data_IF_143586970245
#
_entry.id   IF_143586970245
#
_cell.length_a   1.000
_cell.length_b   1.000
_cell.length_c   1.000
_cell.angle_alpha   90.00
_cell.angle_beta   90.00
_cell.angle_gamma   90.00
#
_symmetry.space_group_name_H-M   'P 1'
#
loop_
_entity.id
_entity.type
_entity.pdbx_description
1 polymer ?
#
# COMPACT_ATOMS: atom_id res chain seq x y z
N UNK A 1 -11.39 20.93 -45.74
CA UNK A 1 -11.83 21.13 -44.46
C UNK A 1 -11.16 22.12 -44.11
N UNK A 2 -11.32 23.33 -42.83
CA UNK A 2 -10.64 24.72 -42.97
C UNK A 2 -9.90 23.87 -41.67
N UNK A 3 -8.53 24.31 -41.60
CA UNK A 3 -7.42 23.65 -40.74
C UNK A 3 -7.67 24.22 -38.93
N UNK A 4 -8.32 25.76 -39.07
CA UNK A 4 -8.55 26.00 -37.77
C UNK A 4 -9.41 25.04 -37.26
N UNK A 5 -10.48 24.42 -37.86
CA UNK A 5 -11.52 23.37 -37.50
C UNK A 5 -11.12 21.81 -36.77
N UNK A 6 -9.94 21.54 -37.75
CA UNK A 6 -9.13 20.64 -37.70
C UNK A 6 -8.64 20.80 -36.15
N UNK A 7 -7.70 22.08 -36.34
CA UNK A 7 -6.49 21.99 -35.06
C UNK A 7 -7.66 22.25 -33.66
N UNK A 8 -8.72 22.80 -33.79
CA UNK A 8 -9.42 22.53 -32.43
C UNK A 8 -10.16 21.45 -32.00
N UNK A 9 -10.40 20.39 -32.89
CA UNK A 9 -10.65 19.22 -32.60
C UNK A 9 -9.72 18.33 -32.46
N UNK A 10 -8.67 18.56 -33.15
CA UNK A 10 -7.32 17.90 -32.26
C UNK A 10 -6.83 18.00 -31.00
N UNK A 11 -6.97 19.52 -31.17
CA UNK A 11 -6.57 20.15 -29.62
C UNK A 11 -7.82 19.60 -28.27
N UNK A 12 -8.65 19.73 -29.07
CA UNK A 12 -9.80 18.97 -27.37
C UNK A 12 -9.84 17.71 -27.59
N UNK A 13 -9.38 16.94 -28.13
CA UNK A 13 -9.42 15.16 -28.32
C UNK A 13 -7.90 15.14 -26.87
N UNK A 14 -7.14 15.65 -27.59
CA UNK A 14 -5.50 16.03 -27.30
C UNK A 14 -5.65 16.42 -25.53
N UNK A 15 -6.25 17.77 -25.21
CA UNK A 15 -6.57 17.78 -23.50
C UNK A 15 -7.27 16.71 -23.21
N UNK A 16 -8.65 15.86 -23.24
CA UNK A 16 -9.19 14.98 -22.74
C UNK A 16 -8.45 14.03 -22.89
N UNK A 17 -7.61 13.37 -23.69
CA UNK A 17 -6.60 12.35 -23.34
C UNK A 17 -5.74 12.45 -22.20
N UNK A 18 -4.93 13.86 -22.32
CA UNK A 18 -4.17 14.39 -21.26
C UNK A 18 -4.83 14.31 -19.65
N UNK A 19 -6.07 15.16 -19.88
CA UNK A 19 -6.94 15.31 -18.65
C UNK A 19 -7.09 14.26 -17.49
N UNK A 20 -7.16 13.04 -18.42
CA UNK A 20 -8.09 11.98 -17.44
C UNK A 20 -6.73 10.91 -16.62
N UNK A 21 -5.32 10.85 -17.64
CA UNK A 21 -4.37 10.72 -16.51
C UNK A 21 -4.09 11.77 -15.47
N UNK A 22 -4.27 13.10 -15.38
CA UNK A 22 -3.74 14.13 -14.66
C UNK A 22 -4.95 14.12 -13.33
N UNK A 23 -5.94 14.04 -13.91
CA UNK A 23 -7.40 13.58 -13.22
C UNK A 23 -7.08 12.25 -12.05
N UNK A 24 -6.46 11.67 -12.68
CA UNK A 24 -6.04 10.17 -11.99
C UNK A 24 -5.15 10.38 -10.99
N UNK A 25 -4.35 10.94 -11.07
CA UNK A 25 -2.69 11.83 -10.42
C UNK A 25 -3.24 11.92 -9.39
N UNK A 26 -4.16 13.49 -9.60
CA UNK A 26 -4.54 14.53 -8.52
C UNK A 26 -5.63 13.68 -7.55
N UNK A 27 -6.30 13.19 -7.94
CA UNK A 27 -7.10 12.51 -6.94
C UNK A 27 -6.49 11.25 -6.15
N UNK A 28 -5.88 10.77 -6.78
CA UNK A 28 -4.74 9.39 -5.89
C UNK A 28 -4.38 10.13 -5.05
N UNK A 29 -3.42 11.31 -5.33
CA UNK A 29 -2.63 12.18 -4.34
C UNK A 29 -3.00 12.43 -2.99
N UNK A 30 -4.60 13.11 -3.72
CA UNK A 30 -5.65 13.57 -2.51
C UNK A 30 -5.46 12.02 -1.22
N UNK A 31 -5.84 11.11 -1.65
CA UNK A 31 -6.54 9.87 -0.97
C UNK A 31 -4.88 9.93 -0.14
N UNK A 32 -3.46 9.78 -0.85
CA UNK A 32 -2.33 9.73 0.01
C UNK A 32 -2.10 10.96 1.17
N UNK A 33 -2.45 11.69 0.49
CA UNK A 33 -2.46 13.69 1.88
C UNK A 33 -3.67 12.69 3.14
N UNK A 34 -4.11 11.83 3.10
CA UNK A 34 -5.21 11.70 3.78
C UNK A 34 -4.98 10.02 4.46
N UNK A 35 -3.71 9.34 3.69
CA UNK A 35 -3.77 8.22 4.57
C UNK A 35 -3.73 7.60 5.75
N UNK A 36 -2.88 8.85 6.80
CA UNK A 36 -2.82 8.83 8.06
C UNK A 36 -3.86 9.25 8.69
N UNK A 37 -4.46 9.69 8.14
CA UNK A 37 -6.04 10.52 9.25
C UNK A 37 -7.38 9.17 9.28
N UNK A 38 -7.25 8.67 7.77
CA UNK A 38 -8.20 7.54 7.57
C UNK A 38 -7.98 6.10 8.05
N UNK A 39 -8.12 5.69 8.70
CA UNK A 39 -7.80 4.10 9.35
C UNK A 39 -8.32 2.97 7.85
N UNK A 40 -9.04 3.39 7.21
CA UNK A 40 -9.58 2.69 6.02
C UNK A 40 -8.67 3.02 4.73
N UNK A 41 -7.96 3.73 4.93
CA UNK A 41 -6.70 4.06 3.61
C UNK A 41 -5.63 3.48 4.14
N UNK A 42 -5.30 3.67 5.40
CA UNK A 42 -3.88 2.76 5.88
C UNK A 42 -4.33 2.63 7.46
N UNK A 43 -3.81 1.31 7.95
CA UNK A 43 -4.36 1.01 8.60
C UNK A 43 -3.53 2.02 9.74
N UNK A 44 -3.53 2.07 11.03
CA UNK A 44 -2.74 2.92 11.99
C UNK A 44 -1.63 1.55 12.50
N UNK A 45 -0.46 2.32 12.85
CA UNK A 45 0.41 1.57 13.42
C UNK A 45 0.08 1.03 14.85
N UNK A 46 -0.27 -0.48 15.68
CA UNK A 46 -0.25 0.11 17.19
C UNK A 46 1.23 -0.69 17.59
N UNK A 47 1.65 -0.28 18.31
CA UNK A 47 2.63 0.10 19.34
C UNK A 47 2.41 -1.80 20.24
N UNK A 48 3.41 -2.12 20.44
CA UNK A 48 3.81 -3.63 21.18
C UNK A 48 3.87 -3.39 22.53
N UNK A 49 3.84 -4.24 23.28
CA UNK A 49 4.36 -4.15 24.81
C UNK A 49 5.95 -3.50 24.74
N UNK A 50 6.85 -3.37 24.25
CA UNK A 50 8.25 -3.31 24.49
C UNK A 50 8.73 -2.79 22.83
N UNK A 51 9.89 -1.51 23.32
CA UNK A 51 10.45 -0.40 21.86
C UNK A 51 11.92 -1.57 21.92
N UNK A 52 12.03 -2.33 22.76
CA UNK A 52 13.36 -3.52 22.38
C UNK A 52 13.46 -4.36 21.27
N UNK A 53 14.58 -4.94 21.53
CA UNK A 53 15.06 -5.84 20.69
C UNK A 53 14.24 -7.02 20.53
N UNK A 54 13.68 -7.13 19.40
CA UNK A 54 12.70 -8.41 19.11
C UNK A 54 12.98 -9.91 19.99
N UNK A 55 11.93 -10.35 20.89
CA UNK A 55 12.43 -11.04 21.67
C UNK A 55 11.98 -12.88 20.87
N UNK A 56 11.15 -12.83 20.11
CA UNK A 56 10.24 -13.97 19.28
C UNK A 56 11.04 -14.22 18.47
N UNK A 57 11.39 -15.29 18.33
CA UNK A 57 12.17 -15.63 16.77
C UNK A 57 11.23 -15.53 15.44
N UNK A 58 11.92 -15.02 14.28
CA UNK A 58 11.56 -15.18 13.28
C UNK A 58 10.58 -16.09 12.80
N UNK A 59 10.70 -17.49 12.50
CA UNK A 59 9.54 -18.32 12.86
C UNK A 59 8.37 -18.15 13.39
N UNK A 60 8.63 -17.82 14.96
CA UNK A 60 7.15 -17.67 15.51
C UNK A 60 6.76 -16.70 14.89
N UNK A 61 7.00 -15.30 14.88
CA UNK A 61 6.35 -14.34 14.20
C UNK A 61 5.56 -14.59 13.06
N UNK A 62 6.31 -15.18 12.15
CA UNK A 62 5.68 -16.04 10.83
C UNK A 62 4.79 -16.72 11.08
N UNK A 63 4.69 -17.64 11.81
CA UNK A 63 3.98 -18.46 12.26
C UNK A 63 2.70 -17.91 12.87
N UNK A 64 2.00 -16.81 13.94
CA UNK A 64 1.46 -15.95 13.88
C UNK A 64 0.57 -15.39 12.87
N UNK A 65 1.83 -14.72 12.35
CA UNK A 65 0.92 -14.08 11.23
C UNK A 65 0.23 -14.40 9.97
N UNK A 66 0.33 -16.23 10.21
CA UNK A 66 0.19 -16.82 9.36
C UNK A 66 -0.95 -17.89 9.53
N UNK A 67 -1.37 -17.59 11.24
CA UNK A 67 -2.44 -18.15 11.87
C UNK A 67 -3.82 -18.08 11.68
N UNK A 68 -4.05 -16.75 10.81
CA UNK A 68 -5.58 -16.29 10.50
C UNK A 68 -5.77 -16.61 9.40
N UNK A 69 -7.36 -16.67 8.53
CA UNK A 69 -7.75 -16.83 7.44
C UNK A 69 -6.71 -15.82 5.82
N UNK A 70 -6.74 -14.72 6.55
CA UNK A 70 -6.29 -13.60 5.65
C UNK A 70 -4.71 -14.06 4.98
N UNK A 71 -4.34 -15.09 5.81
CA UNK A 71 -2.64 -15.20 5.62
C UNK A 71 -2.00 -16.45 5.92
N UNK A 72 -2.98 -17.40 5.76
CA UNK A 72 -2.92 -18.89 6.01
C UNK A 72 -1.69 -19.76 4.97
N UNK A 73 -1.22 -20.43 5.55
CA UNK A 73 -0.14 -20.89 4.89
C UNK A 73 0.66 -20.11 3.78
N UNK A 74 0.87 -18.85 4.19
CA UNK A 74 1.93 -18.54 3.40
C UNK A 74 2.98 -18.43 4.36
N UNK A 75 4.09 -17.92 3.34
CA UNK A 75 5.91 -18.51 3.29
C UNK A 75 6.44 -17.45 3.00
N UNK A 76 7.79 -16.78 3.86
CA UNK A 76 8.61 -15.98 3.99
C UNK A 76 8.39 -14.95 2.37
N UNK A 77 8.50 -15.62 1.47
CA UNK A 77 8.58 -15.47 0.23
C UNK A 77 6.95 -14.98 -0.39
N UNK A 78 6.03 -15.21 -0.17
CA UNK A 78 5.18 -15.04 -0.44
C UNK A 78 4.41 -13.84 0.22
N UNK A 79 4.92 -12.84 1.46
CA UNK A 79 4.54 -11.48 1.57
C UNK A 79 5.40 -10.72 0.60
N UNK A 80 4.67 -9.24 0.37
CA UNK A 80 4.91 -8.04 -0.45
C UNK A 80 6.11 -7.33 0.24
N UNK A 81 5.92 -7.43 1.72
CA UNK A 81 6.86 -6.80 2.37
C UNK A 81 6.55 -7.13 3.88
N UNK A 82 7.76 -6.97 4.37
CA UNK A 82 7.52 -6.93 5.89
C UNK A 82 8.72 -6.22 6.92
N UNK A 83 8.07 -5.02 7.30
CA UNK A 83 8.38 -4.22 8.15
C UNK A 83 8.63 -4.63 9.88
N UNK A 84 9.84 -4.38 9.98
CA UNK A 84 10.13 -4.16 11.54
C UNK A 84 10.06 -2.85 11.92
N UNK A 85 9.43 -2.38 12.90
CA UNK A 85 9.45 -1.11 13.61
C UNK A 85 9.87 -0.86 15.05
N UNK A 86 11.45 -1.08 14.89
CA UNK A 86 11.65 -1.13 16.10
C UNK A 86 11.24 -0.58 17.36
N UNK A 87 10.89 0.68 16.88
CA UNK A 87 10.88 1.79 18.23
C UNK A 87 9.42 2.01 18.46
N UNK A 88 8.48 0.68 17.98
CA UNK A 88 7.14 0.32 18.38
C UNK A 88 7.25 -1.08 19.25
N UNK A 89 8.32 -2.14 19.05
CA UNK A 89 8.01 -3.26 19.47
C UNK A 89 7.19 -4.06 18.40
N UNK A 90 6.93 -3.74 17.05
CA UNK A 90 6.53 -5.09 16.36
C UNK A 90 7.03 -4.94 14.69
N UNK A 91 5.94 -5.89 13.84
CA UNK A 91 6.37 -6.32 12.74
C UNK A 91 5.12 -6.16 11.90
N UNK A 92 5.25 -5.70 10.71
CA UNK A 92 4.04 -5.86 9.76
C UNK A 92 4.57 -6.54 8.65
N UNK A 93 3.79 -7.84 8.62
CA UNK A 93 3.43 -8.44 7.64
C UNK A 93 2.48 -8.00 6.30
N UNK A 94 2.95 -7.84 5.39
CA UNK A 94 1.76 -7.59 3.77
C UNK A 94 1.97 -8.11 2.85
N UNK A 95 0.77 -8.51 2.62
CA UNK A 95 0.51 -9.48 1.79
C UNK A 95 0.19 -8.38 0.09
N UNK A 96 0.43 -9.37 -0.77
CA UNK A 96 0.45 -8.73 -2.37
C UNK A 96 -1.15 -8.22 -2.37
N UNK A 97 -1.94 -9.36 -1.72
CA UNK A 97 -3.63 -8.55 -2.25
C UNK A 97 -4.00 -7.42 -0.86
N UNK A 98 -3.08 -6.86 -0.09
CA UNK A 98 -2.85 -5.64 0.67
C UNK A 98 -2.99 -5.55 2.16
N UNK A 99 -3.36 -6.93 2.29
CA UNK A 99 -3.52 -7.20 4.00
C UNK A 99 -2.55 -7.10 4.95
N UNK A 100 -2.17 -6.45 5.93
CA UNK A 100 -1.34 -5.69 6.99
C UNK A 100 -1.90 -6.41 8.01
N UNK A 101 -0.72 -7.04 8.39
CA UNK A 101 -0.81 -8.02 9.78
C UNK A 101 -0.09 -7.33 10.70
N UNK A 102 -0.29 -6.52 11.93
CA UNK A 102 0.89 -6.64 12.61
C UNK A 102 0.66 -7.11 14.17
N UNK A 103 2.41 -7.62 14.52
CA UNK A 103 2.51 -8.48 15.68
C UNK A 103 3.49 -8.41 16.60
N UNK A 104 3.27 -8.43 17.82
CA UNK A 104 3.93 -7.75 19.04
C UNK A 104 5.20 -9.02 18.33
N UNK A 105 6.66 -8.01 18.56
CA UNK A 105 7.72 -8.59 18.47
C UNK A 105 8.04 -8.97 20.14
N UNK A 106 7.41 -8.70 21.23
CA UNK A 106 7.74 -9.33 22.51
C UNK A 106 7.01 -10.58 22.97
N UNK A 107 5.54 -10.64 22.60
CA UNK A 107 5.03 -11.80 22.90
C UNK A 107 4.88 -12.31 21.95
N UNK A 108 4.68 -12.37 20.54
CA UNK A 108 4.33 -12.50 19.37
C UNK A 108 2.16 -12.49 19.04
N UNK A 109 1.94 -11.69 20.53
CA UNK A 109 0.42 -11.77 19.99
C UNK A 109 0.35 -10.41 18.20
N UNK A 110 -0.71 -11.02 17.88
CA UNK A 110 -1.72 -9.92 17.13
C UNK A 110 -2.20 -8.81 17.67
N UNK A 111 -1.41 -7.36 17.12
CA UNK A 111 -1.88 -6.21 17.25
C UNK A 111 -2.84 -5.72 16.19
N UNK A 112 -2.95 -6.44 14.67
CA UNK A 112 -4.06 -5.65 14.53
C UNK A 112 -3.97 -6.75 12.74
N UNK A 113 -5.49 -6.67 12.34
CA UNK A 113 -5.13 -7.56 10.98
C UNK A 113 -6.29 -6.17 10.21
N UNK A 114 -5.51 -5.58 9.40
CA UNK A 114 -6.33 -4.83 8.43
C UNK A 114 -6.29 -4.76 6.73
N UNK A 115 -7.20 -4.19 6.38
CA UNK A 115 -6.79 -4.09 4.42
C UNK A 115 -6.08 -2.89 4.24
N UNK A 116 -4.63 -2.67 4.19
CA UNK A 116 -4.06 -1.67 3.70
C UNK A 116 -4.73 -0.82 2.30
N UNK A 117 -4.92 -0.03 1.87
CA UNK A 117 -5.52 0.75 0.58
C UNK A 117 -4.41 1.81 -0.16
N UNK A 118 -3.47 2.20 0.69
CA UNK A 118 -2.55 3.29 0.49
C UNK A 118 -2.19 2.56 -0.92
N UNK A 119 -1.32 1.67 -0.71
CA UNK A 119 -0.26 1.13 -1.65
C UNK A 119 -1.18 1.04 -2.96
N UNK A 120 -2.66 0.81 -2.97
CA UNK A 120 -3.23 0.81 -4.54
C UNK A 120 -2.98 2.69 -4.86
N UNK A 121 -3.77 3.39 -3.54
CA UNK A 121 -3.34 4.79 -4.41
C UNK A 121 -1.74 4.90 -4.69
N UNK A 122 -1.09 4.23 -4.39
CA UNK A 122 0.31 4.66 -4.67
C UNK A 122 0.97 4.33 -6.35
N UNK A 123 -0.10 2.97 -6.29
CA UNK A 123 0.38 2.37 -7.79
C UNK A 123 -0.57 3.05 -8.67
N UNK A 124 -1.41 3.86 -8.23
CA UNK A 124 -2.39 4.76 -9.20
C UNK A 124 -1.37 6.38 -9.43
N UNK A 125 -0.84 6.82 -8.60
CA UNK A 125 -0.27 8.16 -8.39
C UNK A 125 1.00 7.76 -9.25
N UNK A 126 1.49 6.99 -8.57
CA UNK A 126 3.21 6.64 -9.65
C UNK A 126 2.67 6.08 -11.11
N UNK A 127 1.37 5.58 -11.47
CA UNK A 127 1.46 4.94 -12.75
C UNK A 127 1.86 3.36 -12.89
N UNK A 128 2.61 2.71 -11.84
CA UNK A 128 2.73 1.30 -11.50
C UNK A 128 1.13 0.66 -11.94
N UNK A 129 0.17 1.02 -11.39
CA UNK A 129 -0.57 0.47 -11.67
C UNK A 129 -1.18 -0.32 -13.08
N UNK A 130 -0.55 0.58 -14.05
CA UNK A 130 -0.82 0.41 -15.84
C UNK A 130 0.60 -0.07 -16.61
N UNK A 131 1.34 -0.64 -15.53
CA UNK A 131 2.71 -1.35 -15.67
C UNK A 131 3.75 -0.57 -15.89
N UNK A 132 5.00 -1.50 -15.91
CA UNK A 132 5.99 -0.63 -15.52
C UNK A 132 6.55 0.36 -16.23
N UNK A 133 6.18 0.31 -17.90
CA UNK A 133 6.49 1.28 -18.59
C UNK A 133 6.13 2.94 -18.50
N UNK A 134 4.72 2.70 -18.24
CA UNK A 134 4.16 4.06 -17.05
C UNK A 134 5.18 4.88 -16.65
N UNK A 135 5.32 4.12 -15.37
CA UNK A 135 6.17 4.87 -14.23
C UNK A 135 7.47 5.63 -14.71
N UNK A 136 7.39 5.45 -16.17
CA UNK A 136 8.81 6.62 -16.38
C UNK A 136 8.16 7.57 -16.87
N UNK A 137 7.28 7.95 -17.01
CA UNK A 137 6.63 8.96 -18.14
C UNK A 137 6.31 10.36 -16.98
#
# INVERSE_FOLDING_TARGET
MKLTKLNRTVHNWISILIAIPLLLIVISGFFLQLKKDFSWIQPPSISGQSEATPIISHDALLATATSIPQTEGLKWAEFDRIDYKVDRGMVKFMTIEGWEVQVDTTNGSILSVAKRRSDFFEKIHDGSYFGDGVKYF
#
